data_IF_373748874244
#
_entry.id   IF_373748874244
#
_cell.length_a   1.000
_cell.length_b   1.000
_cell.length_c   1.000
_cell.angle_alpha   90.00
_cell.angle_beta   90.00
_cell.angle_gamma   90.00
#
_symmetry.space_group_name_H-M   'P 1'
#
loop_
_entity.id
_entity.type
_entity.pdbx_description
1 polymer ?
#
# COMPACT_ATOMS: atom_id res chain seq x y z
N UNK A 1 20.03 8.73 12.95
CA UNK A 1 20.01 7.74 12.71
C UNK A 1 19.18 7.33 11.66
N UNK A 2 19.41 6.67 9.99
CA UNK A 2 18.24 6.43 9.82
C UNK A 2 18.04 4.75 9.73
N UNK A 3 16.97 4.55 9.70
CA UNK A 3 16.49 3.06 10.06
C UNK A 3 15.93 2.23 8.55
N UNK A 4 16.56 1.47 8.18
CA UNK A 4 16.24 1.06 6.78
C UNK A 4 15.17 -0.26 6.80
N UNK A 5 13.96 0.32 5.80
CA UNK A 5 13.12 -0.77 5.98
C UNK A 5 12.87 -1.60 4.97
N UNK A 6 13.14 -2.96 4.45
CA UNK A 6 13.37 -3.70 3.87
C UNK A 6 11.87 -4.22 2.86
N UNK A 7 11.40 -3.98 1.81
CA UNK A 7 10.28 -4.43 1.91
C UNK A 7 10.52 -5.41 0.61
N UNK A 8 10.64 -6.58 0.99
CA UNK A 8 11.09 -7.97 -0.27
C UNK A 8 9.46 -8.10 -1.26
N UNK A 9 8.75 -7.41 -0.69
CA UNK A 9 7.41 -8.12 -1.36
C UNK A 9 6.37 -6.55 -1.09
N UNK A 10 6.70 -5.34 -2.12
CA UNK A 10 5.48 -4.35 -1.45
C UNK A 10 4.12 -4.95 -2.82
N UNK A 11 3.81 -4.27 -2.03
CA UNK A 11 1.55 -3.96 -2.49
C UNK A 11 1.32 -2.96 -2.70
N UNK A 12 0.48 -2.83 -4.02
CA UNK A 12 -0.52 -1.38 -3.95
C UNK A 12 -1.66 -2.06 -2.88
N UNK A 13 -2.05 -1.47 -1.71
CA UNK A 13 -3.73 -1.81 -1.25
C UNK A 13 -4.71 -0.97 -1.87
N UNK A 14 -5.10 -1.78 -2.24
CA UNK A 14 -6.91 -1.02 -3.15
C UNK A 14 -7.96 -1.04 -1.62
N UNK A 15 -7.98 -0.63 -1.10
CA UNK A 15 -9.32 -0.22 -0.79
C UNK A 15 -11.05 0.35 -0.97
N UNK A 16 -12.05 -0.60 -0.91
CA UNK A 16 -13.14 -0.46 -1.39
C UNK A 16 -13.85 -0.44 -0.37
N UNK A 17 -14.90 1.02 -0.28
CA UNK A 17 -15.94 0.80 0.68
C UNK A 17 -17.11 -0.05 0.07
N UNK A 18 -17.80 -0.31 0.23
CA UNK A 18 -19.06 -1.16 -0.55
C UNK A 18 -20.13 -1.40 0.24
N UNK A 19 -20.76 -0.36 0.96
CA UNK A 19 -22.19 -0.65 1.94
C UNK A 19 -22.91 -2.15 1.35
N UNK A 20 -23.18 -2.75 2.45
CA UNK A 20 -24.10 -3.49 2.34
C UNK A 20 -23.61 -5.21 1.35
N UNK A 21 -22.59 -4.85 1.22
CA UNK A 21 -21.32 -6.21 0.36
C UNK A 21 -21.89 -7.13 0.69
N UNK A 22 -22.13 -8.27 -0.15
CA UNK A 22 -22.58 -9.70 -0.14
C UNK A 22 -22.02 -10.39 -1.29
N UNK A 23 -21.99 -11.55 -1.28
CA UNK A 23 -21.15 -12.51 -2.56
C UNK A 23 -22.34 -12.04 -3.33
N UNK A 24 -22.38 -12.42 -4.75
CA UNK A 24 -23.42 -12.82 -5.55
C UNK A 24 -24.20 -11.55 -6.57
N UNK A 25 -23.62 -10.74 -5.59
CA UNK A 25 -24.08 -9.11 -5.96
C UNK A 25 -23.63 -8.24 -7.02
N UNK A 26 -24.10 -7.45 -7.31
CA UNK A 26 -23.61 -6.70 -8.58
C UNK A 26 -23.09 -4.63 -7.29
N UNK A 27 -22.24 -4.92 -6.65
CA UNK A 27 -21.83 -3.55 -6.22
C UNK A 27 -21.08 -2.36 -6.47
N UNK A 28 -21.58 -1.26 -5.87
CA UNK A 28 -20.70 0.28 -6.37
C UNK A 28 -19.96 0.24 -5.00
N UNK A 29 -18.57 0.62 -5.17
CA UNK A 29 -17.66 1.05 -4.30
C UNK A 29 -18.32 3.09 -3.99
N UNK A 30 -18.75 3.16 -3.05
CA UNK A 30 -18.35 4.90 -2.62
C UNK A 30 -17.51 4.94 -2.43
N UNK A 31 -16.17 4.82 -1.85
CA UNK A 31 -15.07 4.87 -1.94
C UNK A 31 -14.02 4.15 -2.23
N UNK A 32 -12.65 4.93 -2.53
CA UNK A 32 -11.63 4.12 -3.58
C UNK A 32 -10.36 4.53 -2.91
N UNK A 33 -9.82 3.67 -2.44
CA UNK A 33 -8.33 4.16 -1.36
C UNK A 33 -7.33 3.55 -1.92
N UNK A 34 -6.05 4.12 -2.19
CA UNK A 34 -4.75 3.24 -2.06
C UNK A 34 -3.93 3.57 -1.14
N UNK A 35 -3.08 2.94 -1.36
CA UNK A 35 -1.48 2.54 -0.28
C UNK A 35 -0.35 2.06 -0.62
N UNK A 36 0.63 2.32 -0.31
CA UNK A 36 1.36 1.33 -0.54
C UNK A 36 0.94 -0.08 0.77
N UNK A 37 1.45 -1.12 0.61
CA UNK A 37 1.74 -2.07 1.48
C UNK A 37 2.64 -3.35 1.70
N UNK A 38 2.72 -4.21 2.60
CA UNK A 38 3.93 -4.97 2.83
C UNK A 38 4.66 -4.52 4.10
N UNK A 39 5.47 -5.78 4.61
CA UNK A 39 5.64 -5.29 6.12
C UNK A 39 6.79 -3.80 6.61
N UNK A 40 7.45 -4.10 5.51
CA UNK A 40 8.47 -3.28 5.41
C UNK A 40 8.15 -2.03 5.65
N UNK A 41 7.07 -1.37 4.89
CA UNK A 41 6.84 -0.39 4.71
C UNK A 41 5.71 -0.05 5.66
N UNK A 42 4.85 -0.85 6.05
CA UNK A 42 4.27 -0.89 7.69
C UNK A 42 4.68 -0.43 8.79
N UNK A 43 6.14 -0.91 8.92
CA UNK A 43 7.14 -0.63 10.07
C UNK A 43 7.69 0.73 9.25
N UNK A 44 7.88 1.06 8.35
CA UNK A 44 8.44 2.40 8.26
C UNK A 44 7.36 3.12 8.79
N UNK A 45 6.56 3.25 8.38
CA UNK A 45 4.95 4.13 8.41
C UNK A 45 4.74 4.58 9.65
N UNK A 46 4.93 3.53 10.88
CA UNK A 46 4.76 3.51 12.46
C UNK A 46 6.07 4.09 12.92
N UNK A 47 7.35 3.49 12.68
CA UNK A 47 8.25 4.43 13.07
C UNK A 47 8.44 5.89 12.60
N UNK A 48 8.20 6.10 11.47
CA UNK A 48 7.85 7.89 11.17
C UNK A 48 7.05 8.27 12.00
N UNK A 49 6.04 7.82 12.15
CA UNK A 49 4.97 8.50 13.31
C UNK A 49 5.60 8.37 14.75
N UNK A 50 6.68 7.44 15.27
CA UNK A 50 6.91 7.93 16.43
C UNK A 50 8.65 8.97 16.03
N UNK A 51 8.22 9.23 15.47
CA UNK A 51 9.90 10.58 15.05
C UNK A 51 10.69 9.63 14.71
N UNK A 52 10.78 8.43 13.80
CA UNK A 52 12.10 8.34 13.75
C UNK A 52 12.34 8.32 11.98
N UNK A 53 13.83 8.67 11.35
CA UNK A 53 13.92 8.73 10.42
C UNK A 53 14.30 7.26 9.51
N UNK A 54 13.74 7.43 8.37
CA UNK A 54 13.44 5.76 7.99
C UNK A 54 13.52 6.08 6.24
N UNK A 55 14.08 4.63 6.07
CA UNK A 55 13.91 4.59 4.46
C UNK A 55 13.42 3.50 4.11
N UNK A 56 12.40 3.48 3.27
CA UNK A 56 11.71 2.11 2.72
C UNK A 56 12.97 2.00 1.22
N UNK A 57 12.72 0.44 1.04
CA UNK A 57 13.56 0.21 0.14
C UNK A 57 12.90 -1.35 -0.58
N UNK A 58 12.93 -1.21 -1.41
CA UNK A 58 12.40 -2.71 -2.11
C UNK A 58 12.34 -2.71 -3.58
N UNK A 59 11.90 -3.89 -4.07
CA UNK A 59 11.83 -3.99 -5.44
C UNK A 59 10.06 -3.77 -6.04
N UNK A 60 10.22 -2.52 -7.35
CA UNK A 60 8.87 -2.11 -7.93
C UNK A 60 8.58 -2.45 -9.09
N UNK A 61 7.85 -3.14 -9.95
CA UNK A 61 7.43 -3.24 -11.37
C UNK A 61 6.16 -3.04 -11.62
N UNK A 62 6.29 -2.27 -13.25
CA UNK A 62 5.52 -2.51 -14.00
C UNK A 62 4.26 -1.26 -13.58
N UNK A 63 3.44 -0.89 -14.15
CA UNK A 63 1.87 0.79 -13.40
C UNK A 63 1.61 0.30 -12.63
N UNK A 64 1.70 -1.06 -11.78
CA UNK A 64 1.39 -0.92 -10.44
C UNK A 64 2.30 -0.60 -9.36
N UNK A 65 4.09 -0.66 -9.82
CA UNK A 65 4.77 -0.27 -9.05
C UNK A 65 4.94 0.93 -8.84
N UNK A 66 4.48 1.76 -10.18
CA UNK A 66 4.34 2.97 -10.22
C UNK A 66 3.22 3.70 -9.11
N UNK A 67 2.25 3.38 -8.44
CA UNK A 67 1.21 3.62 -7.99
C UNK A 67 1.96 3.54 -6.76
N UNK A 68 2.56 2.33 -6.26
CA UNK A 68 3.43 2.11 -5.05
C UNK A 68 4.09 3.02 -4.64
N UNK A 69 4.88 4.02 -5.58
CA UNK A 69 6.21 5.05 -5.23
C UNK A 69 5.35 5.99 -5.30
N UNK A 70 4.27 6.31 -6.15
CA UNK A 70 3.20 7.95 -5.92
C UNK A 70 2.76 7.75 -4.69
N UNK A 71 1.93 6.61 -4.55
CA UNK A 71 1.10 6.21 -2.82
C UNK A 71 2.42 6.53 -1.52
N UNK A 72 3.70 6.34 -1.21
CA UNK A 72 4.47 6.15 -0.95
C UNK A 72 5.19 7.90 -0.51
N UNK A 73 5.32 8.12 -1.98
CA UNK A 73 5.31 9.51 -2.07
C UNK A 73 4.37 10.44 -1.39
N UNK A 74 2.81 10.46 -1.12
CA UNK A 74 2.41 10.88 -1.31
C UNK A 74 2.19 11.07 0.78
N UNK A 75 2.40 9.64 1.06
CA UNK A 75 2.35 9.89 2.74
C UNK A 75 3.90 10.20 3.18
N UNK A 76 4.36 11.03 2.23
CA UNK A 76 5.92 11.82 2.74
C UNK A 76 7.04 10.54 3.54
N UNK A 77 6.74 9.06 3.01
CA UNK A 77 7.83 8.00 2.95
C UNK A 77 9.13 8.47 2.16
N UNK A 78 10.36 8.41 2.82
CA UNK A 78 11.55 8.17 1.90
C UNK A 78 11.39 7.08 1.75
N UNK A 79 11.46 6.68 0.03
CA UNK A 79 12.17 5.69 -0.47
C UNK A 79 13.00 5.30 -1.29
N UNK A 80 13.81 4.42 -1.52
CA UNK A 80 14.04 3.74 -2.47
C UNK A 80 13.80 2.57 -3.63
N UNK A 81 13.51 2.71 -4.43
CA UNK A 81 12.87 1.20 -5.20
C UNK A 81 13.49 1.08 -6.15
N UNK A 82 13.49 -0.56 -6.47
CA UNK A 82 14.65 -1.16 -7.36
C UNK A 82 13.71 -1.32 -8.64
N UNK A 83 14.03 -1.07 -9.55
CA UNK A 83 12.82 -1.49 -10.63
C UNK A 83 13.29 -3.11 -11.25
N UNK A 84 11.89 -3.86 -11.56
CA UNK A 84 11.74 -5.23 -11.79
C UNK A 84 10.77 -5.48 -12.98
N UNK A 85 10.83 -6.36 -14.06
CA UNK A 85 10.31 -6.82 -14.86
C UNK A 85 8.87 -6.80 -14.56
N UNK A 86 8.79 -7.78 -13.46
CA UNK A 86 7.38 -8.29 -13.03
C UNK A 86 6.48 -6.85 -12.28
N UNK A 87 5.18 -7.10 -12.77
CA UNK A 87 4.63 -6.24 -11.66
C UNK A 87 4.34 -6.44 -10.16
N UNK A 88 4.12 -5.06 -9.86
CA UNK A 88 3.78 -5.47 -7.89
C UNK A 88 2.44 -5.65 -7.61
N UNK A 89 2.35 -6.24 -6.75
CA UNK A 89 1.01 -7.55 -7.01
C UNK A 89 -0.14 -6.14 -6.31
N UNK A 90 -1.27 -6.52 -6.21
CA UNK A 90 -2.36 -5.55 -5.81
C UNK A 90 -3.17 -6.22 -4.86
N UNK A 91 -3.14 -5.97 -3.59
CA UNK A 91 -4.16 -6.27 -2.47
C UNK A 91 -5.66 -5.90 -2.49
N UNK A 92 -6.63 -6.58 -2.52
CA UNK A 92 -7.97 -5.82 -2.65
C UNK A 92 -8.52 -5.81 -1.30
N UNK A 93 -8.61 -4.88 -0.66
CA UNK A 93 -9.28 -4.83 0.27
C UNK A 93 -11.13 -4.05 0.30
N UNK A 94 -11.92 -5.28 0.67
CA UNK A 94 -13.53 -4.58 0.56
C UNK A 94 -14.07 -4.36 1.88
N UNK A 95 -14.46 -3.59 2.43
CA UNK A 95 -14.80 -2.93 3.77
C UNK A 95 -16.08 -2.14 3.24
N UNK A 96 -17.21 -3.02 4.17
CA UNK A 96 -18.63 -3.09 4.08
C UNK A 96 -19.14 -1.86 5.24
N UNK A 97 -20.39 -1.41 5.47
CA UNK A 97 -21.19 -0.09 6.25
C UNK A 97 -20.53 -0.43 7.86
N UNK A 98 -20.24 -1.49 7.72
CA UNK A 98 -20.02 -2.23 9.31
C UNK A 98 -18.48 -2.47 9.72
N UNK A 99 -17.89 -1.60 9.02
CA UNK A 99 -16.60 -1.77 8.94
C UNK A 99 -15.60 -2.99 9.01
N UNK A 100 -16.17 -4.44 8.21
CA UNK A 100 -15.86 -5.43 8.62
C UNK A 100 -14.85 -5.60 6.66
N UNK A 101 -14.08 -6.08 6.54
CA UNK A 101 -13.42 -6.28 5.62
C UNK A 101 -13.70 -7.91 4.83
#
# INVERSE_FOLDING_TARGET
>A
MTLVCVTPNPALDRTLRVPGFAAGGVWRATECRTSCGGKGVNVARALARLGATTLSVGPLGGKTGQEVAAATAAEGLAARWTAIAGDTRTCLIIVDDRGQS
#
